data_IF_822141098329
#
_entry.id   IF_822141098329
#
_cell.length_a   1.000
_cell.length_b   1.000
_cell.length_c   1.000
_cell.angle_alpha   90.00
_cell.angle_beta   90.00
_cell.angle_gamma   90.00
#
_symmetry.space_group_name_H-M   'P 1'
#
loop_
_entity.id
_entity.type
_entity.pdbx_description
1 polymer ?
#
# COMPACT_ATOMS: atom_id res chain seq x y z
N UNK A 1 -10.00 17.92 1.60
CA UNK A 1 -10.59 15.83 1.84
C UNK A 1 -10.32 16.19 3.05
N UNK A 2 -11.38 15.63 3.61
CA UNK A 2 -11.67 15.13 5.26
C UNK A 2 -11.13 13.92 5.55
N UNK A 3 -11.30 13.05 4.73
CA UNK A 3 -10.31 11.18 4.95
C UNK A 3 -8.92 11.68 4.73
N UNK A 4 -8.43 12.83 3.84
CA UNK A 4 -6.80 12.88 4.20
C UNK A 4 -6.31 13.80 5.07
N UNK A 5 -6.90 14.56 5.82
CA UNK A 5 -6.86 15.08 7.02
C UNK A 5 -6.97 14.23 8.19
N UNK A 6 -8.05 13.66 8.37
CA UNK A 6 -7.50 12.66 9.16
C UNK A 6 -6.84 11.51 9.12
N UNK A 7 -6.24 11.17 8.04
CA UNK A 7 -5.06 9.96 7.60
C UNK A 7 -3.87 11.35 8.28
N UNK A 8 -3.94 12.46 7.75
CA UNK A 8 -2.43 13.23 8.21
C UNK A 8 -2.61 13.12 9.37
N UNK A 9 -3.14 13.27 10.56
CA UNK A 9 -3.37 13.26 11.83
C UNK A 9 -2.75 12.10 12.50
N UNK A 10 -4.05 10.72 12.14
CA UNK A 10 -3.16 9.46 12.42
C UNK A 10 -1.39 9.61 12.61
N UNK A 11 -0.93 10.10 11.31
CA UNK A 11 0.33 9.10 11.20
C UNK A 11 1.10 9.85 11.31
N UNK A 12 1.21 11.28 12.00
CA UNK A 12 1.88 11.78 12.83
C UNK A 12 2.52 11.29 13.66
N UNK A 13 1.74 10.32 14.26
CA UNK A 13 2.19 9.81 15.83
C UNK A 13 2.27 8.76 15.69
N UNK A 14 2.55 7.93 14.41
CA UNK A 14 3.29 6.82 13.73
C UNK A 14 4.61 6.79 13.21
N UNK A 15 5.37 5.72 13.66
CA UNK A 15 6.60 5.86 13.27
C UNK A 15 6.52 5.38 11.63
N UNK A 16 7.69 5.61 11.03
CA UNK A 16 8.14 5.63 9.24
C UNK A 16 8.18 3.82 9.05
N UNK A 17 8.33 2.97 10.11
CA UNK A 17 8.62 2.35 10.12
C UNK A 17 7.25 0.73 9.94
N UNK A 18 6.51 1.63 11.04
CA UNK A 18 5.16 0.82 11.23
C UNK A 18 4.21 1.19 9.76
N UNK A 19 5.08 2.22 9.13
CA UNK A 19 4.12 2.75 7.42
C UNK A 19 4.37 2.14 6.13
N UNK A 20 5.12 1.19 6.64
CA UNK A 20 5.46 0.68 6.02
C UNK A 20 4.93 -1.01 5.71
N UNK A 21 4.05 -1.48 6.22
CA UNK A 21 3.31 -2.39 6.36
C UNK A 21 1.63 -2.26 6.81
N UNK A 22 1.30 -1.66 6.06
CA UNK A 22 -0.34 -1.23 7.01
C UNK A 22 -1.27 -1.91 5.78
N UNK A 23 -2.15 -2.90 6.49
CA UNK A 23 -3.11 -3.54 6.23
C UNK A 23 -4.17 -2.63 5.92
N UNK A 24 -5.36 -3.09 5.22
CA UNK A 24 -6.51 -2.20 4.66
C UNK A 24 -7.42 -1.68 6.06
N UNK A 25 -7.34 -2.84 7.07
CA UNK A 25 -8.75 -2.57 8.42
C UNK A 25 -7.51 -1.66 9.25
N UNK A 26 -6.54 -1.63 9.28
CA UNK A 26 -5.87 -0.67 9.95
C UNK A 26 -6.08 0.74 9.40
N UNK A 27 -6.13 0.71 7.83
CA UNK A 27 -6.38 2.49 7.51
C UNK A 27 -8.00 2.44 7.56
N UNK A 28 -8.72 1.44 7.25
CA UNK A 28 -10.25 1.63 7.60
C UNK A 28 -10.44 2.20 9.05
N UNK A 29 -9.87 1.57 10.03
CA UNK A 29 -10.01 2.13 11.98
C UNK A 29 -9.76 3.83 11.60
N UNK A 30 -8.41 4.04 11.01
CA UNK A 30 -7.39 5.57 11.52
C UNK A 30 -8.61 6.55 10.83
N UNK A 31 -9.28 5.84 9.74
CA UNK A 31 -10.64 6.91 8.93
C UNK A 31 -11.77 7.18 9.39
N UNK A 32 -11.86 5.91 9.87
CA UNK A 32 -13.25 5.73 10.49
C UNK A 32 -14.45 6.03 9.24
N UNK A 33 -13.83 4.96 8.15
CA UNK A 33 -15.04 5.39 6.69
C UNK A 33 -15.60 3.56 6.67
N UNK A 34 -16.48 3.47 6.02
CA UNK A 34 -16.99 1.93 5.83
C UNK A 34 -16.18 1.63 4.55
N UNK A 35 -16.27 0.25 4.54
CA UNK A 35 -15.52 -0.88 3.41
C UNK A 35 -15.16 0.11 2.43
N UNK A 36 -16.48 0.55 1.34
CA UNK A 36 -16.81 0.93 -0.28
C UNK A 36 -16.06 2.40 -0.26
N UNK A 37 -16.19 3.07 1.01
CA UNK A 37 -15.36 4.67 0.79
C UNK A 37 -13.77 4.11 1.08
N UNK A 38 -13.46 3.03 2.01
CA UNK A 38 -12.36 3.02 1.90
C UNK A 38 -11.57 2.44 0.52
N UNK A 39 -12.49 1.74 -0.07
CA UNK A 39 -11.79 1.25 -1.71
C UNK A 39 -11.40 2.72 -2.42
N UNK A 40 -12.39 4.02 -2.50
CA UNK A 40 -11.85 4.85 -3.35
C UNK A 40 -11.11 5.39 -2.67
N UNK A 41 -10.68 5.75 -1.65
CA UNK A 41 -9.92 6.39 -0.60
C UNK A 41 -8.63 6.25 -1.06
N UNK A 42 -8.48 4.61 -0.80
CA UNK A 42 -6.85 4.18 -1.21
C UNK A 42 -6.72 3.97 -2.29
N UNK A 43 -7.43 4.06 -3.50
CA UNK A 43 -7.39 4.49 -5.02
C UNK A 43 -6.50 6.00 -5.37
N UNK A 44 -7.18 7.20 -4.68
CA UNK A 44 -6.40 8.04 -4.88
C UNK A 44 -5.06 8.29 -4.33
N UNK A 45 -5.14 7.75 -3.16
CA UNK A 45 -3.64 7.63 -2.68
C UNK A 45 -2.57 7.11 -3.37
N UNK A 46 -3.25 6.20 -3.91
CA UNK A 46 -2.17 5.12 -5.11
C UNK A 46 -2.33 5.96 -6.21
N UNK A 47 -3.06 6.57 -6.90
CA UNK A 47 -2.70 7.50 -7.95
C UNK A 47 -2.36 8.98 -7.71
N UNK A 48 -2.28 9.41 -6.23
CA UNK A 48 -1.19 10.38 -5.99
C UNK A 48 0.25 10.22 -5.57
N UNK A 49 0.71 8.93 -5.91
CA UNK A 49 1.91 7.97 -5.44
C UNK A 49 2.14 8.70 -4.04
N UNK A 50 1.27 8.58 -2.92
CA UNK A 50 1.00 8.79 -1.28
C UNK A 50 1.56 7.42 -1.03
N UNK A 51 0.90 6.52 -1.15
CA UNK A 51 0.91 5.16 -0.72
C UNK A 51 1.09 4.31 -1.97
N UNK A 52 1.93 2.94 -1.66
CA UNK A 52 2.16 1.96 -2.34
C UNK A 52 1.70 0.88 -1.99
N UNK A 53 1.28 -0.44 -3.20
CA UNK A 53 0.68 -1.57 -2.50
C UNK A 53 1.28 -2.62 -2.75
N UNK A 54 1.48 -3.05 -2.09
CA UNK A 54 2.61 -4.62 -1.50
C UNK A 54 1.95 -5.99 -1.26
N UNK A 55 2.52 -7.11 -1.69
CA UNK A 55 1.85 -8.29 -1.84
C UNK A 55 2.99 -8.82 -0.61
N UNK A 56 1.98 -9.88 0.58
CA UNK A 56 3.22 -10.78 0.79
C UNK A 56 2.36 -12.27 0.95
N UNK A 57 3.26 -13.07 0.60
CA UNK A 57 3.18 -14.40 0.45
C UNK A 57 4.15 -15.32 0.63
N UNK A 58 4.03 -16.54 0.76
CA UNK A 58 4.91 -17.62 0.90
C UNK A 58 5.13 -18.62 -0.01
N UNK A 59 6.27 -18.65 -0.94
CA UNK A 59 6.89 -19.52 -2.10
C UNK A 59 6.94 -21.08 -1.70
N UNK A 60 6.53 -21.66 -2.61
CA UNK A 60 6.44 -22.79 -2.30
C UNK A 60 7.58 -23.50 -1.58
N UNK A 61 9.15 -23.32 -1.70
CA UNK A 61 9.90 -23.37 -1.09
C UNK A 61 9.42 -22.76 0.85
N UNK A 62 8.39 -22.24 0.96
CA UNK A 62 8.51 -22.00 2.50
C UNK A 62 9.25 -20.31 2.93
N UNK A 63 9.68 -19.68 1.92
CA UNK A 63 10.44 -18.75 1.90
C UNK A 63 9.01 -17.49 2.13
N UNK A 64 9.08 -16.58 2.68
CA UNK A 64 8.17 -15.47 3.10
C UNK A 64 8.56 -14.36 2.39
N UNK A 65 7.97 -14.03 1.19
CA UNK A 65 8.18 -13.20 0.12
C UNK A 65 7.61 -11.74 0.35
N UNK A 66 7.87 -10.65 -0.22
CA UNK A 66 7.14 -9.18 -0.34
C UNK A 66 7.71 -8.50 -1.78
N UNK A 67 6.61 -8.35 -1.98
CA UNK A 67 7.21 -7.48 -3.40
C UNK A 67 5.82 -6.55 -3.85
N UNK A 68 6.49 -5.34 -4.13
CA UNK A 68 5.87 -4.52 -4.44
C UNK A 68 4.93 -4.60 -6.22
N UNK A 69 3.75 -4.07 -5.96
CA UNK A 69 2.80 -4.47 -7.20
C UNK A 69 3.09 -4.00 -8.86
N UNK A 70 3.95 -2.54 -7.99
CA UNK A 70 4.17 -2.16 -9.73
C UNK A 70 5.40 -2.93 -9.94
N UNK A 71 6.14 -3.62 -9.04
CA UNK A 71 7.46 -4.10 -9.55
C UNK A 71 6.91 -5.43 -10.17
N UNK A 72 6.18 -5.91 -9.34
CA UNK A 72 5.75 -7.50 -10.02
C UNK A 72 5.35 -7.16 -11.25
N UNK A 73 4.32 -6.03 -11.62
CA UNK A 73 3.66 -5.97 -12.78
C UNK A 73 4.59 -5.81 -14.43
N UNK A 74 6.22 -5.24 -13.64
CA UNK A 74 6.88 -5.17 -14.65
C UNK A 74 7.62 -6.14 -15.00
N UNK A 75 8.12 -6.36 -13.69
CA UNK A 75 9.36 -8.09 -14.38
C UNK A 75 8.92 -8.78 -13.72
N UNK A 76 7.70 -9.03 -13.25
CA UNK A 76 7.68 -10.40 -11.80
C UNK A 76 8.53 -10.57 -10.82
N UNK A 77 8.34 -11.79 -10.26
CA UNK A 77 9.00 -11.71 -8.87
C UNK A 77 9.89 -12.81 -9.41
N UNK A 78 11.01 -13.10 -8.27
CA UNK A 78 12.00 -14.28 -8.63
C UNK A 78 12.18 -14.26 -7.07
N UNK A 79 12.19 -15.65 -6.60
CA UNK A 79 12.19 -15.77 -4.94
C UNK A 79 13.89 -16.01 -4.97
N UNK A 80 14.59 -15.29 -3.78
CA UNK A 80 15.82 -15.31 -3.49
C UNK A 80 16.41 -16.60 -2.62
N UNK A 81 15.33 -17.57 -2.64
CA UNK A 81 15.66 -19.05 -2.08
C UNK A 81 16.04 -19.96 -3.10
N UNK A 82 14.81 -20.03 -3.79
CA UNK A 82 14.69 -20.97 -4.33
C UNK A 82 14.62 -20.81 -6.24
N UNK A 83 14.82 -19.38 -6.29
CA UNK A 83 15.02 -18.78 -7.77
C UNK A 83 13.87 -19.21 -9.00
N UNK A 84 12.69 -19.40 -7.88
CA UNK A 84 10.91 -19.76 -8.95
C UNK A 84 11.03 -18.34 -9.14
N UNK A 85 10.34 -18.45 -10.19
CA UNK A 85 9.84 -17.27 -10.82
C UNK A 85 7.98 -16.62 -10.94
N UNK A 86 7.44 -15.83 -10.42
CA UNK A 86 6.08 -15.43 -10.40
C UNK A 86 5.82 -14.26 -11.02
N UNK A 87 4.46 -15.27 -11.73
CA UNK A 87 4.02 -13.38 -12.70
C UNK A 87 2.59 -13.02 -11.15
N UNK A 88 2.16 -11.93 -12.36
CA UNK A 88 0.96 -11.24 -11.00
C UNK A 88 0.27 -12.43 -10.90
N UNK A 89 -0.25 -13.27 -11.39
CA UNK A 89 -1.44 -14.12 -11.85
C UNK A 89 -0.89 -15.27 -10.58
N UNK A 90 -0.21 -15.39 -10.71
CA UNK A 90 0.22 -16.71 -9.73
C UNK A 90 -0.23 -16.32 -8.41
N UNK A 91 0.44 -14.36 -7.79
CA UNK A 91 0.78 -14.38 -6.61
C UNK A 91 -0.50 -14.02 -6.37
N UNK A 92 -2.10 -13.41 -7.46
CA UNK A 92 -3.06 -12.58 -6.70
C UNK A 92 -3.89 -12.97 -6.18
N UNK A 93 -3.97 -14.81 -6.40
CA UNK A 93 -4.82 -15.58 -5.45
C UNK A 93 -4.38 -16.04 -3.90
N UNK A 94 -3.26 -15.88 -3.56
CA UNK A 94 -2.39 -16.39 -2.27
C UNK A 94 -2.01 -15.36 -1.41
N UNK A 95 -2.18 -14.08 -2.17
CA UNK A 95 -1.25 -13.03 -1.47
C UNK A 95 -1.97 -12.15 -0.74
N UNK A 96 -1.43 -11.58 0.87
CA UNK A 96 -1.69 -11.22 1.53
C UNK A 96 -1.78 -9.02 0.90
N UNK A 97 -2.56 -8.61 0.24
CA UNK A 97 -2.42 -7.13 -0.06
C UNK A 97 -2.44 -5.84 1.54
N UNK A 98 -1.14 -5.44 1.11
CA UNK A 98 -0.74 -4.60 1.71
C UNK A 98 -0.55 -3.07 1.59
N UNK A 99 0.41 -1.73 2.15
CA UNK A 99 0.25 -0.83 1.72
C UNK A 99 1.74 -0.43 2.32
N UNK A 100 2.17 0.33 1.89
CA UNK A 100 3.24 1.47 2.32
C UNK A 100 3.34 2.81 2.03
N UNK A 101 2.96 3.64 2.98
CA UNK A 101 2.61 5.04 2.98
C UNK A 101 4.22 6.00 3.37
N UNK A 102 4.30 6.83 2.16
CA UNK A 102 5.58 7.48 2.72
C UNK A 102 5.10 8.75 3.26
N UNK A 103 5.61 9.04 4.12
CA UNK A 103 5.29 9.32 5.60
C UNK A 103 5.40 11.60 5.34
N UNK A 104 6.87 11.44 4.65
CA UNK A 104 6.93 12.76 4.66
C UNK A 104 5.93 13.37 3.27
N UNK A 105 6.28 12.36 2.42
CA UNK A 105 5.25 13.13 1.09
C UNK A 105 3.42 13.50 1.40
N UNK A 106 2.83 12.37 1.94
CA UNK A 106 2.19 12.48 2.69
C UNK A 106 1.34 13.46 3.89
N UNK A 107 2.15 13.94 4.43
CA UNK A 107 2.09 15.50 5.13
C UNK A 107 2.35 16.76 4.33
N UNK A 108 3.25 16.33 3.27
CA UNK A 108 3.08 17.70 2.61
C UNK A 108 2.51 17.47 1.38
N UNK A 109 1.50 16.40 1.11
CA UNK A 109 0.73 16.53 0.27
C UNK A 109 -0.35 17.59 0.16
N UNK A 110 -0.96 18.56 -0.40
CA UNK A 110 -1.78 19.55 -0.85
C UNK A 110 -2.31 19.60 -1.70
N UNK A 111 -4.03 19.40 -1.18
CA UNK A 111 -5.02 18.71 -2.31
C UNK A 111 -5.14 19.44 -3.08
N UNK A 112 -5.36 21.06 -2.53
CA UNK A 112 -5.52 21.96 -3.53
C UNK A 112 -4.66 22.21 -4.23
N UNK A 113 -3.45 22.20 -3.98
CA UNK A 113 -2.78 21.93 -5.24
C UNK A 113 -3.10 20.77 -6.47
N UNK A 114 -3.80 20.04 -6.41
CA UNK A 114 -4.19 19.58 -7.33
C UNK A 114 -5.40 20.35 -8.85
N UNK A 115 -6.07 21.03 -7.46
CA UNK A 115 -6.90 21.94 -7.83
C UNK A 115 -6.88 22.64 -8.98
N UNK A 116 -5.54 23.41 -9.03
CA UNK A 116 -4.64 24.58 -10.13
C UNK A 116 -4.02 23.99 -11.12
N UNK A 117 -4.43 22.33 -11.23
CA UNK A 117 -3.92 22.32 -12.74
C UNK A 117 -4.96 21.89 -13.37
#
# INVERSE_FOLDING_TARGET
MELLEKLKTRIKEISCNELRRIYPFQLQEWVGVEERELGTFIDELLKANLMEEKYDFQCDCGNDCTVYQKELERNGFVCPECDRTYIPNEIAGKATVLYEIDKKSLLRYDHSSIDLK
#
